data_IF_906999865144
#
_entry.id   IF_906999865144
#
_cell.length_a   1.000
_cell.length_b   1.000
_cell.length_c   1.000
_cell.angle_alpha   90.00
_cell.angle_beta   90.00
_cell.angle_gamma   90.00
#
_symmetry.space_group_name_H-M   'P 1'
#
loop_
_entity.id
_entity.type
_entity.pdbx_description
1 polymer ?
#
# COMPACT_ATOMS: atom_id res chain seq x y z
N UNK A 1 -12.38 8.20 -16.61
CA UNK A 1 -11.12 8.28 -16.29
C UNK A 1 -11.37 7.48 -14.67
N UNK A 2 -10.24 6.71 -13.77
CA UNK A 2 -10.41 6.96 -12.27
C UNK A 2 -11.01 8.42 -11.65
N UNK A 3 -12.06 8.19 -10.77
CA UNK A 3 -12.73 9.07 -10.43
C UNK A 3 -12.05 10.11 -9.74
N UNK A 4 -11.31 9.47 -8.39
CA UNK A 4 -9.77 10.44 -8.01
C UNK A 4 -9.56 11.01 -8.90
N UNK A 5 -8.81 10.94 -10.27
CA UNK A 5 -8.11 11.31 -10.60
C UNK A 5 -8.41 12.94 -12.00
N UNK A 6 -9.75 12.27 -11.92
CA UNK A 6 -10.26 13.41 -12.45
C UNK A 6 -10.55 14.71 -11.27
N UNK A 7 -11.10 14.40 -10.16
CA UNK A 7 -11.12 15.09 -9.23
C UNK A 7 -9.84 16.01 -8.73
N UNK A 8 -8.63 15.57 -8.47
CA UNK A 8 -7.36 15.84 -8.52
C UNK A 8 -7.15 17.09 -10.41
N UNK A 9 -7.50 16.83 -10.66
CA UNK A 9 -7.28 17.66 -11.79
C UNK A 9 -8.05 18.89 -11.81
N UNK A 10 -8.94 18.92 -11.90
CA UNK A 10 -10.46 19.46 -12.38
C UNK A 10 -10.60 20.57 -10.52
N UNK A 11 -10.57 20.53 -9.48
CA UNK A 11 -10.62 20.78 -8.03
C UNK A 11 -9.30 20.61 -7.11
N UNK A 12 -8.45 20.22 -6.98
CA UNK A 12 -7.46 19.81 -6.13
C UNK A 12 -5.98 20.93 -6.59
N UNK A 13 -6.06 20.49 -8.08
CA UNK A 13 -5.11 21.20 -8.29
C UNK A 13 -5.13 22.86 -8.72
N UNK A 14 -6.12 23.04 -8.57
CA UNK A 14 -6.69 24.51 -8.98
C UNK A 14 -6.69 25.34 -7.45
N UNK A 15 -7.38 24.42 -6.53
CA UNK A 15 -7.12 25.12 -5.23
C UNK A 15 -5.86 25.14 -4.62
N UNK A 16 -5.07 24.03 -5.05
CA UNK A 16 -3.83 23.97 -4.24
C UNK A 16 -2.88 24.97 -5.34
N UNK A 17 -3.24 25.62 -6.51
CA UNK A 17 -2.46 26.99 -6.77
C UNK A 17 -2.71 28.06 -6.07
N UNK A 18 -4.32 28.41 -5.97
CA UNK A 18 -4.89 29.29 -5.48
C UNK A 18 -4.34 29.86 -4.23
N UNK A 19 -4.26 28.40 -3.19
CA UNK A 19 -3.53 28.30 -1.76
C UNK A 19 -2.43 28.70 -1.51
N UNK A 20 -1.48 28.30 -2.25
CA UNK A 20 -0.10 28.02 -2.05
C UNK A 20 0.84 28.49 -2.77
N UNK A 21 -0.21 29.81 -4.33
CA UNK A 21 0.52 30.71 -5.05
C UNK A 21 1.34 29.98 -6.21
N UNK A 22 1.63 29.02 -5.69
CA UNK A 22 2.43 28.17 -6.93
C UNK A 22 2.49 29.43 -8.54
N UNK A 23 3.60 29.04 -9.40
CA UNK A 23 3.86 29.98 -10.38
C UNK A 23 3.35 29.25 -11.47
N UNK A 24 3.43 27.74 -11.48
CA UNK A 24 3.82 26.78 -12.43
C UNK A 24 2.42 25.50 -11.93
N UNK A 25 1.74 24.87 -12.99
CA UNK A 25 1.00 24.00 -12.55
C UNK A 25 1.61 22.89 -12.83
N UNK A 26 2.71 22.30 -13.32
CA UNK A 26 4.19 21.41 -12.68
C UNK A 26 4.31 21.77 -11.46
N UNK A 27 4.36 22.47 -10.51
CA UNK A 27 4.74 22.56 -9.01
C UNK A 27 3.73 22.09 -8.22
N UNK A 28 2.66 21.51 -8.66
CA UNK A 28 1.96 21.53 -7.97
C UNK A 28 1.64 20.04 -7.51
N UNK A 29 1.60 19.61 -5.94
CA UNK A 29 2.22 18.53 -5.82
C UNK A 29 1.19 17.35 -6.36
N UNK A 30 1.88 16.09 -6.89
CA UNK A 30 0.79 15.04 -7.17
C UNK A 30 1.50 13.65 -6.42
N UNK A 31 0.57 12.59 -6.77
CA UNK A 31 1.17 11.23 -6.00
C UNK A 31 1.73 10.70 -7.06
N UNK A 32 2.96 10.47 -7.12
CA UNK A 32 3.96 9.52 -7.73
C UNK A 32 3.60 8.34 -8.01
N UNK A 33 3.75 7.69 -6.70
CA UNK A 33 3.16 6.06 -7.11
C UNK A 33 2.57 5.72 -4.92
N UNK A 34 1.80 4.56 -5.45
CA UNK A 34 1.47 3.91 -4.02
C UNK A 34 2.08 2.95 -4.07
N UNK A 35 3.33 2.40 -2.83
CA UNK A 35 3.68 0.79 -2.84
C UNK A 35 2.91 0.68 -1.54
N UNK A 36 2.24 -0.84 -1.95
CA UNK A 36 2.04 -1.56 -0.72
C UNK A 36 3.25 -2.75 -0.27
N UNK A 37 3.35 -2.57 0.80
CA UNK A 37 4.28 -3.72 1.03
C UNK A 37 3.76 -4.47 2.17
N UNK A 38 4.19 -6.49 2.10
CA UNK A 38 3.54 -6.96 3.21
C UNK A 38 4.87 -7.39 3.53
N UNK A 39 5.49 -7.73 5.04
CA UNK A 39 6.33 -8.49 5.35
C UNK A 39 6.45 -10.09 5.91
N UNK A 40 6.80 -10.87 5.45
CA UNK A 40 6.27 -12.51 5.65
C UNK A 40 7.17 -13.04 6.24
N UNK A 41 7.87 -12.82 7.30
CA UNK A 41 8.76 -13.73 8.29
C UNK A 41 9.31 -14.90 8.41
N UNK A 42 7.49 -15.44 8.33
CA UNK A 42 7.45 -16.91 8.68
C UNK A 42 7.81 -18.04 6.63
N UNK A 43 7.62 -16.57 5.91
CA UNK A 43 7.90 -17.65 4.64
C UNK A 43 9.84 -18.24 4.92
N UNK A 44 10.63 -17.62 5.46
CA UNK A 44 11.79 -18.37 5.81
C UNK A 44 11.46 -19.96 6.00
N UNK A 45 10.69 -20.28 6.78
CA UNK A 45 10.08 -21.89 7.18
C UNK A 45 9.33 -22.68 6.26
N UNK A 46 8.63 -21.58 5.43
CA UNK A 46 7.37 -22.23 4.43
C UNK A 46 7.11 -21.49 3.38
N UNK A 47 7.46 -22.18 2.54
CA UNK A 47 7.24 -21.68 0.82
C UNK A 47 6.21 -20.99 0.34
N UNK A 48 5.11 -21.88 0.88
CA UNK A 48 3.77 -21.53 0.72
C UNK A 48 2.95 -20.74 1.16
N UNK A 49 3.25 -20.00 2.53
CA UNK A 49 3.16 -18.80 2.88
C UNK A 49 3.08 -17.35 2.08
N UNK A 50 4.03 -18.08 1.73
CA UNK A 50 4.42 -16.38 0.56
C UNK A 50 3.71 -16.62 -0.48
N UNK A 51 3.34 -17.82 -1.27
CA UNK A 51 2.49 -17.67 -2.21
C UNK A 51 0.72 -17.33 -1.81
N UNK A 52 0.60 -17.48 -0.31
CA UNK A 52 -0.41 -17.03 0.30
C UNK A 52 -0.42 -15.04 0.30
N UNK A 53 0.57 -14.86 0.49
CA UNK A 53 1.20 -13.65 0.93
C UNK A 53 0.85 -12.60 -1.39
N UNK A 54 1.29 -13.56 -1.66
CA UNK A 54 1.09 -12.57 -3.10
C UNK A 54 0.09 -13.19 -3.58
N UNK A 55 -0.41 -13.85 -3.08
CA UNK A 55 -2.15 -14.32 -4.25
C UNK A 55 -2.87 -12.99 -3.38
N UNK A 56 -3.28 -12.96 -2.31
CA UNK A 56 -3.59 -12.01 -1.28
C UNK A 56 -3.24 -10.72 -1.80
N UNK A 57 -2.01 -10.19 -2.13
CA UNK A 57 -1.49 -8.60 -2.45
C UNK A 57 -2.28 -8.69 -3.84
N UNK A 58 -2.18 -9.57 -4.75
CA UNK A 58 -2.18 -9.41 -5.81
C UNK A 58 -3.85 -9.06 -6.16
N UNK A 59 -4.47 -10.20 -5.58
CA UNK A 59 -5.94 -9.74 -5.44
C UNK A 59 -6.13 -8.22 -5.08
N UNK A 60 -5.41 -7.64 -4.00
CA UNK A 60 -6.00 -6.88 -3.33
C UNK A 60 -5.21 -5.07 -4.40
N UNK A 61 -4.08 -5.40 -5.36
CA UNK A 61 -3.61 -4.52 -6.19
C UNK A 61 -4.04 -4.55 -7.31
N UNK A 62 -4.75 -5.99 -7.64
CA UNK A 62 -5.19 -6.15 -9.17
C UNK A 62 -3.56 -5.92 -10.15
N UNK A 63 -2.31 -6.21 -9.41
CA UNK A 63 -1.30 -6.14 -10.02
C UNK A 63 -0.23 -7.34 -9.47
N UNK A 64 0.28 -8.50 -10.16
CA UNK A 64 1.35 -9.78 -9.81
C UNK A 64 2.48 -8.63 -8.72
N UNK A 65 2.51 -9.23 -7.54
CA UNK A 65 3.37 -8.25 -6.35
C UNK A 65 4.91 -8.68 -6.81
N UNK A 66 6.03 -8.35 -6.45
CA UNK A 66 6.95 -8.79 -6.51
C UNK A 66 7.81 -9.20 -4.92
N UNK A 67 8.19 -10.57 -5.36
CA UNK A 67 8.70 -11.32 -4.01
C UNK A 67 10.21 -10.73 -3.27
N UNK A 68 10.25 -9.84 -2.31
CA UNK A 68 11.29 -9.09 -1.96
C UNK A 68 12.18 -10.16 -1.49
N UNK A 69 13.63 -9.63 -2.02
CA UNK A 69 14.24 -11.19 -1.12
C UNK A 69 15.49 -9.99 -0.04
N UNK A 70 15.89 -11.03 0.73
CA UNK A 70 17.34 -10.59 1.60
C UNK A 70 18.17 -10.43 0.89
N UNK A 71 18.96 -8.98 1.08
CA UNK A 71 20.15 -8.45 0.95
C UNK A 71 21.29 -9.06 1.54
N UNK A 72 21.23 -9.51 2.47
CA UNK A 72 22.41 -9.66 3.86
C UNK A 72 21.58 -10.80 4.65
N UNK A 73 22.88 -12.02 4.81
CA UNK A 73 22.86 -12.82 6.04
C UNK A 73 22.40 -12.38 6.98
N UNK A 74 21.47 -12.46 7.90
CA UNK A 74 21.51 -12.49 9.48
C UNK A 74 21.05 -13.54 10.33
N UNK A 75 22.22 -13.83 11.29
CA UNK A 75 21.46 -15.09 12.05
C UNK A 75 20.62 -15.17 13.33
N UNK A 76 20.42 -13.76 13.74
CA UNK A 76 19.54 -13.34 14.80
C UNK A 76 18.02 -13.39 14.22
N UNK A 77 17.73 -13.57 13.06
CA UNK A 77 16.66 -13.41 12.04
C UNK A 77 16.56 -14.84 11.37
N UNK A 78 17.56 -15.58 11.17
CA UNK A 78 18.16 -16.99 10.54
C UNK A 78 17.47 -16.77 8.78
N UNK A 79 17.93 -15.87 8.37
CA UNK A 79 17.59 -15.32 7.13
C UNK A 79 19.23 -15.31 6.47
N UNK A 80 18.96 -15.85 5.46
CA UNK A 80 20.45 -16.19 4.40
C UNK A 80 20.59 -14.95 3.50
N UNK A 81 21.07 -14.62 2.50
CA UNK A 81 21.48 -14.13 1.38
C UNK A 81 20.45 -14.48 -0.01
N UNK A 82 19.78 -13.72 -0.33
CA UNK A 82 18.75 -13.91 -1.47
C UNK A 82 17.12 -14.79 -1.22
N UNK A 83 17.01 -15.32 0.39
CA UNK A 83 15.76 -15.83 0.65
C UNK A 83 14.81 -14.51 0.45
N UNK A 84 13.23 -15.70 0.19
CA UNK A 84 12.14 -14.47 0.68
C UNK A 84 11.44 -14.17 1.96
N UNK A 85 11.63 -12.65 2.11
CA UNK A 85 11.26 -11.64 3.09
C UNK A 85 10.03 -11.39 3.25
N UNK A 86 9.19 -10.66 1.92
CA UNK A 86 7.86 -10.56 2.08
C UNK A 86 7.70 -10.28 0.36
N UNK A 87 6.26 -9.52 0.00
CA UNK A 87 6.28 -9.20 -1.30
C UNK A 87 6.12 -7.59 -1.25
N UNK A 88 5.91 -6.68 -2.06
CA UNK A 88 5.76 -5.47 -2.39
C UNK A 88 4.86 -5.31 -3.92
N UNK A 89 4.03 -4.80 -3.80
CA UNK A 89 3.60 -3.56 -5.08
C UNK A 89 3.76 -2.54 -5.15
N UNK A 90 4.09 -2.39 -6.57
CA UNK A 90 3.80 -0.60 -6.72
C UNK A 90 2.79 -0.12 -7.78
N UNK A 91 2.27 0.70 -7.26
CA UNK A 91 1.23 1.02 -8.18
C UNK A 91 1.45 2.33 -8.81
N UNK A 92 1.18 3.19 -10.03
CA UNK A 92 1.07 4.03 -10.91
C UNK A 92 -0.21 3.91 -11.30
N UNK A 93 0.05 6.02 -11.76
CA UNK A 93 -0.87 6.17 -12.80
C UNK A 93 -2.94 5.63 -12.47
N UNK A 94 -3.49 5.31 -13.37
CA UNK A 94 -4.90 4.80 -13.12
C UNK A 94 -4.76 3.73 -12.06
N UNK A 95 -4.01 2.77 -12.02
CA UNK A 95 -4.46 1.63 -11.01
C UNK A 95 -4.12 2.23 -9.61
N UNK A 96 -3.12 3.00 -9.20
CA UNK A 96 -2.75 4.15 -8.12
C UNK A 96 -4.23 5.19 -7.84
N UNK A 97 -5.14 5.35 -8.65
CA UNK A 97 -6.11 6.20 -8.58
C UNK A 97 -7.16 5.27 -7.73
N UNK A 98 -7.59 4.42 -8.30
CA UNK A 98 -7.98 2.99 -8.66
C UNK A 98 -8.26 2.89 -7.30
N UNK A 99 -6.94 2.28 -6.30
CA UNK A 99 -6.52 1.54 -5.25
C UNK A 99 -6.94 2.82 -4.37
N UNK A 100 -6.45 3.92 -4.14
CA UNK A 100 -6.60 4.68 -3.49
C UNK A 100 -8.55 4.78 -3.16
N UNK A 101 -8.64 5.63 -3.97
CA UNK A 101 -10.74 5.04 -4.11
C UNK A 101 -11.13 4.61 -3.26
N UNK A 102 -10.79 3.22 -3.48
CA UNK A 102 -11.09 1.77 -2.65
C UNK A 102 -10.53 2.12 -1.20
N UNK A 103 -9.20 2.01 -0.92
CA UNK A 103 -8.76 2.65 0.00
C UNK A 103 -9.42 3.09 1.01
N UNK A 104 -9.32 4.38 0.39
CA UNK A 104 -10.24 5.71 1.61
C UNK A 104 -12.02 5.06 1.56
N UNK A 105 -12.48 4.84 0.13
CA UNK A 105 -14.06 4.75 0.36
C UNK A 105 -14.72 3.12 1.02
N UNK A 106 -13.50 2.20 0.64
CA UNK A 106 -14.44 1.00 1.32
C UNK A 106 -13.32 0.45 2.24
N UNK A 107 -11.69 0.15 2.17
CA UNK A 107 -11.26 -0.23 2.75
C UNK A 107 -11.16 0.49 4.45
N UNK A 108 -10.53 1.52 4.79
CA UNK A 108 -10.37 2.35 5.67
C UNK A 108 -11.50 2.48 6.63
N UNK A 109 -13.50 2.31 6.48
CA UNK A 109 -14.14 2.41 7.20
C UNK A 109 -14.60 0.79 7.71
N UNK A 110 -13.71 -0.45 7.03
CA UNK A 110 -13.94 -1.50 7.91
C UNK A 110 -12.92 -1.79 8.95
N UNK A 111 -11.67 -0.75 9.22
CA UNK A 111 -10.59 -0.65 10.52
C UNK A 111 -11.63 -0.71 11.57
N UNK A 112 -11.33 -2.20 12.44
CA UNK A 112 -12.34 -1.88 13.77
C UNK A 112 -11.55 -0.61 14.44
N UNK A 113 -12.33 0.04 15.07
CA UNK A 113 -11.93 0.89 16.21
C UNK A 113 -11.31 2.44 15.40
N UNK A 114 -11.99 2.55 14.37
CA UNK A 114 -11.04 3.59 13.35
C UNK A 114 -11.43 5.10 13.67
N UNK A 115 -10.42 5.67 13.86
CA UNK A 115 -10.72 7.01 14.72
C UNK A 115 -9.97 8.09 14.02
N UNK A 116 -9.75 7.91 12.44
CA UNK A 116 -9.16 8.57 11.57
C UNK A 116 -7.86 8.23 11.50
N UNK A 117 -7.23 9.18 10.61
CA UNK A 117 -5.78 8.86 10.16
C UNK A 117 -5.36 9.70 11.22
N UNK A 118 -3.73 9.21 11.33
CA UNK A 118 -2.79 10.24 12.01
C UNK A 118 -2.01 11.21 10.98
N UNK A 119 -2.28 12.40 11.38
CA UNK A 119 -1.38 13.43 10.63
C UNK A 119 0.16 13.67 10.79
N UNK A 120 0.69 12.86 11.56
CA UNK A 120 2.25 12.87 12.17
C UNK A 120 2.83 11.78 11.71
N UNK A 121 2.13 10.91 10.98
CA UNK A 121 3.04 10.18 9.60
C UNK A 121 3.39 10.31 8.61
N UNK A 122 3.93 11.56 8.17
CA UNK A 122 4.53 12.24 7.45
C UNK A 122 5.98 11.67 7.45
N UNK A 123 6.75 11.92 6.78
CA UNK A 123 8.95 11.82 6.63
C UNK A 123 8.96 12.94 6.73
N UNK A 124 8.18 13.98 6.86
CA UNK A 124 9.30 15.14 6.30
C UNK A 124 9.35 15.50 5.33
N UNK A 125 9.37 15.08 4.14
CA UNK A 125 9.12 15.19 2.86
C UNK A 125 8.25 15.25 1.98
N UNK A 126 7.00 15.09 2.39
CA UNK A 126 5.52 14.83 1.77
C UNK A 126 5.49 13.37 1.63
N UNK A 127 5.95 12.45 1.93
CA UNK A 127 5.44 11.38 1.61
C UNK A 127 4.93 11.00 2.93
N UNK A 128 3.25 9.84 2.77
CA UNK A 128 2.98 9.29 3.93
C UNK A 128 2.66 8.09 4.15
N UNK A 129 2.95 7.52 4.77
CA UNK A 129 3.03 6.22 5.45
C UNK A 129 1.69 5.77 6.49
N UNK A 130 1.08 3.98 6.26
CA UNK A 130 -0.32 4.18 7.22
C UNK A 130 0.05 2.67 7.18
N UNK A 131 0.26 1.76 8.77
CA UNK A 131 0.43 0.22 8.87
C UNK A 131 -1.23 -0.13 8.83
N UNK A 132 -1.53 -0.95 8.18
CA UNK A 132 -2.76 -1.86 8.64
C UNK A 132 -2.44 -3.69 8.96
N UNK A 133 -3.19 -3.65 10.19
CA UNK A 133 -2.79 -4.31 11.20
C UNK A 133 -3.26 -5.81 10.60
N UNK A 134 -4.71 -5.88 9.33
CA UNK A 134 -4.84 -7.08 8.89
C UNK A 134 -5.44 -6.56 7.65
N UNK A 135 -5.33 -7.57 7.10
CA UNK A 135 -5.29 -7.69 5.37
C UNK A 135 -7.06 -7.92 5.16
N UNK A 136 -7.89 -8.42 6.33
CA UNK A 136 -9.55 -8.48 6.15
C UNK A 136 -10.26 -7.39 5.63
N UNK A 137 -9.56 -6.15 5.92
CA UNK A 137 -10.07 -4.47 5.69
C UNK A 137 -10.57 -4.41 4.07
N UNK A 138 -9.91 -5.30 3.34
CA UNK A 138 -9.94 -5.42 1.93
C UNK A 138 -11.23 -6.38 1.47
N UNK A 139 -12.51 -5.98 0.95
CA UNK A 139 -13.34 -6.63 0.64
C UNK A 139 -13.45 -7.91 -0.38
N UNK A 140 -12.29 -7.82 -0.84
CA UNK A 140 -11.36 -9.07 -2.11
C UNK A 140 -10.44 -9.89 -1.74
N UNK A 141 -10.39 -9.42 -0.39
CA UNK A 141 -9.62 -11.28 0.62
C UNK A 141 -11.38 -11.81 1.34
N UNK A 142 -11.01 -12.90 0.86
CA UNK A 142 -12.69 -13.84 1.43
C UNK A 142 -11.83 -14.57 2.84
N UNK A 143 -12.63 -14.17 4.32
CA UNK A 143 -11.86 -14.42 5.20
C UNK A 143 -11.71 -15.80 5.69
N UNK A 144 -12.75 -16.79 4.99
CA UNK A 144 -12.37 -18.43 5.37
C UNK A 144 -11.66 -19.06 4.26
N UNK A 145 -10.78 -18.41 3.72
CA UNK A 145 -10.09 -18.46 2.54
C UNK A 145 -8.34 -18.42 2.98
N UNK A 146 -8.30 -17.49 4.03
CA UNK A 146 -7.08 -16.89 4.38
C UNK A 146 -6.51 -17.76 5.75
N UNK A 147 -5.31 -18.22 5.50
CA UNK A 147 -4.55 -18.83 6.83
C UNK A 147 -3.91 -17.99 7.92
N UNK A 148 -3.63 -17.19 7.80
CA UNK A 148 -2.61 -15.99 8.89
C UNK A 148 -3.39 -14.88 8.60
N UNK A 149 -3.85 -13.46 9.61
CA UNK A 149 -3.46 -12.34 9.81
C UNK A 149 -2.39 -11.88 9.64
N UNK A 150 -1.84 -10.92 8.16
CA UNK A 150 -0.79 -10.27 8.22
C UNK A 150 -1.14 -8.73 7.87
N UNK A 151 -0.09 -7.89 8.49
CA UNK A 151 0.04 -6.55 8.54
C UNK A 151 0.57 -6.41 6.88
N UNK A 152 0.32 -4.99 6.76
CA UNK A 152 0.57 -4.12 5.08
C UNK A 152 0.81 -2.61 5.76
N UNK A 153 1.86 -2.29 4.83
CA UNK A 153 2.18 -0.49 5.04
C UNK A 153 2.48 -0.44 3.53
#
# INVERSE_FOLDING_TARGET
MARLYEFYKDKVAKDLMKQFGYKSIMEVPRIEKITLNMGVGEAVADKKVMEFAVGDMQKIAGQKPVVTLSKKSIAGFKIRDGYPVGCKVTLRKQRMYEFLDRLISVAIPRIRDFRGISGKSFDGRGNYNMGVKEQIIFPEIEYEKIDALRGMN
#
